data_IF_260914008261
#
_entry.id   IF_260914008261
#
_cell.length_a   1.000
_cell.length_b   1.000
_cell.length_c   1.000
_cell.angle_alpha   90.00
_cell.angle_beta   90.00
_cell.angle_gamma   90.00
#
_symmetry.space_group_name_H-M   'P 1'
#
loop_
_entity.id
_entity.type
_entity.pdbx_description
1 polymer ?
#
# COMPACT_ATOMS: atom_id res chain seq x y z
N UNK A 1 2.44 -8.18 20.83
CA UNK A 1 0.87 -7.38 20.54
C UNK A 1 0.25 -7.20 18.66
N UNK A 2 -0.30 -8.15 18.41
CA UNK A 2 -0.86 -7.57 16.70
C UNK A 2 -1.61 -6.50 16.70
N UNK A 3 -0.85 -5.42 15.85
CA UNK A 3 -0.99 -4.40 15.52
C UNK A 3 -2.73 -4.25 15.29
N UNK A 4 -3.26 -3.18 15.33
CA UNK A 4 -4.51 -3.52 14.61
C UNK A 4 -5.14 -3.03 13.39
N UNK A 5 -5.37 -4.60 12.61
CA UNK A 5 -5.17 -4.45 11.08
C UNK A 5 -6.60 -3.25 10.84
N UNK A 6 -6.89 -3.15 9.44
CA UNK A 6 -8.05 -2.40 8.94
C UNK A 6 -9.13 -3.53 9.08
N UNK A 7 -10.31 -2.97 9.73
CA UNK A 7 -11.49 -4.32 9.06
C UNK A 7 -11.58 -4.24 7.79
N UNK A 8 -12.14 -4.91 6.95
CA UNK A 8 -12.36 -5.40 5.77
C UNK A 8 -12.92 -4.24 5.02
N UNK A 9 -13.91 -4.15 5.31
CA UNK A 9 -14.80 -3.01 5.10
C UNK A 9 -13.70 -1.46 4.45
N UNK A 10 -12.67 -1.17 5.11
CA UNK A 10 -12.05 -0.11 5.56
C UNK A 10 -10.88 -0.16 4.24
N UNK A 11 -10.30 -1.74 4.41
CA UNK A 11 -9.65 -2.05 3.55
C UNK A 11 -9.98 -2.11 1.73
N UNK A 12 -11.11 -2.47 1.52
CA UNK A 12 -11.70 -2.85 0.25
C UNK A 12 -12.36 -1.34 -0.19
N UNK A 13 -12.38 -0.05 0.78
CA UNK A 13 -12.63 1.47 0.74
C UNK A 13 -11.21 2.08 0.35
N UNK A 14 -10.04 1.25 0.38
CA UNK A 14 -8.96 1.91 0.08
C UNK A 14 -8.60 1.09 -0.96
N UNK A 15 -8.41 0.11 -1.15
CA UNK A 15 -8.53 -0.67 -2.36
C UNK A 15 -9.41 0.18 -3.91
N UNK A 16 -10.57 -0.07 -3.33
CA UNK A 16 -11.42 0.82 -4.38
C UNK A 16 -10.45 1.94 -4.93
N UNK A 17 -10.49 3.03 -3.64
CA UNK A 17 -10.16 4.34 -3.91
C UNK A 17 -8.58 4.13 -4.73
N UNK A 18 -7.86 3.18 -4.37
CA UNK A 18 -6.32 3.19 -5.26
C UNK A 18 -6.77 2.76 -6.58
N UNK A 19 -7.13 1.79 -6.80
CA UNK A 19 -7.54 1.72 -8.34
C UNK A 19 -7.95 2.45 -9.13
N UNK A 20 -9.51 3.12 -8.88
CA UNK A 20 -9.96 4.32 -9.00
C UNK A 20 -8.94 5.49 -9.32
N UNK A 21 -7.82 5.90 -8.49
CA UNK A 21 -7.02 6.64 -9.04
C UNK A 21 -5.80 6.41 -9.80
N UNK A 22 -5.64 4.76 -9.82
CA UNK A 22 -4.85 4.38 -11.06
C UNK A 22 -5.18 4.86 -12.08
N UNK A 23 -6.59 4.04 -12.72
CA UNK A 23 -7.06 4.35 -13.83
C UNK A 23 -7.44 5.93 -14.56
N UNK A 24 -7.21 6.47 -13.69
CA UNK A 24 -7.41 7.89 -14.24
C UNK A 24 -5.64 8.41 -14.27
N UNK A 25 -4.42 7.83 -14.03
CA UNK A 25 -3.51 8.03 -14.16
C UNK A 25 -2.45 7.51 -15.15
N UNK A 26 -1.78 8.24 -15.91
CA UNK A 26 -1.14 7.55 -17.12
C UNK A 26 -0.15 6.22 -16.60
N UNK A 27 -0.20 5.33 -17.32
CA UNK A 27 0.85 3.79 -16.95
C UNK A 27 2.02 4.51 -16.27
N UNK A 28 2.92 5.43 -16.81
CA UNK A 28 4.11 6.20 -16.70
C UNK A 28 3.97 6.29 -15.29
N UNK A 29 3.13 6.90 -14.66
CA UNK A 29 3.21 7.33 -13.43
C UNK A 29 2.12 7.14 -12.41
N UNK A 30 1.85 5.57 -12.21
CA UNK A 30 1.45 4.88 -11.53
C UNK A 30 2.44 4.70 -10.57
N UNK A 31 3.62 4.04 -11.09
CA UNK A 31 4.65 3.49 -10.11
C UNK A 31 5.37 4.77 -9.20
N UNK A 32 4.95 5.95 -9.90
CA UNK A 32 5.42 7.23 -9.02
C UNK A 32 4.59 7.65 -8.03
N UNK A 33 3.60 7.61 -8.58
CA UNK A 33 2.14 7.80 -7.28
C UNK A 33 2.33 6.71 -6.29
N UNK A 34 2.32 5.24 -6.48
CA UNK A 34 2.43 4.33 -5.80
C UNK A 34 3.94 4.58 -4.64
N UNK A 35 5.05 4.82 -4.94
CA UNK A 35 5.69 4.95 -4.47
C UNK A 35 6.01 6.56 -3.81
N UNK A 36 5.21 7.81 -3.91
CA UNK A 36 4.38 9.16 -3.23
C UNK A 36 3.85 8.16 -2.28
N UNK A 37 2.90 7.34 -2.38
CA UNK A 37 1.33 7.04 -1.45
C UNK A 37 2.62 6.12 -0.44
N UNK A 38 3.13 5.24 -0.84
CA UNK A 38 3.49 4.29 0.09
C UNK A 38 4.57 5.28 1.05
N UNK A 39 5.41 6.64 0.49
CA UNK A 39 6.56 7.33 1.36
C UNK A 39 5.08 8.00 2.05
N UNK A 40 4.32 8.73 2.00
CA UNK A 40 3.45 9.53 2.96
C UNK A 40 2.61 8.60 3.90
N UNK A 41 2.17 6.92 3.61
CA UNK A 41 1.73 6.30 4.40
C UNK A 41 2.93 6.01 5.51
N UNK A 42 4.11 5.94 5.27
CA UNK A 42 5.56 5.26 5.74
C UNK A 42 5.57 6.83 6.76
N UNK A 43 5.44 7.86 6.43
CA UNK A 43 5.49 9.35 7.05
C UNK A 43 4.68 9.41 8.45
N UNK A 44 3.59 8.73 7.94
CA UNK A 44 2.34 8.66 9.29
C UNK A 44 2.72 7.51 10.08
N UNK A 45 3.49 6.42 9.61
CA UNK A 45 3.56 4.92 10.56
C UNK A 45 5.20 5.47 11.53
N UNK A 46 5.19 6.01 12.67
CA UNK A 46 6.15 6.36 13.59
C UNK A 46 7.07 5.25 14.01
N UNK A 47 7.49 4.13 12.70
CA UNK A 47 7.98 3.37 12.67
C UNK A 47 8.42 2.64 11.96
N UNK A 48 9.82 2.88 11.41
CA UNK A 48 10.45 2.33 10.26
C UNK A 48 10.62 0.69 9.96
N UNK A 49 10.88 0.02 10.89
CA UNK A 49 10.95 -1.31 10.87
C UNK A 49 9.64 -1.78 10.36
N UNK A 50 8.26 -1.37 11.04
CA UNK A 50 6.83 -1.91 10.40
C UNK A 50 7.05 -1.16 9.06
N UNK A 51 6.88 -0.33 8.89
CA UNK A 51 7.10 0.15 6.99
C UNK A 51 8.06 -1.30 6.23
N UNK A 52 8.81 -1.32 7.15
CA UNK A 52 9.95 -2.45 6.12
C UNK A 52 9.45 -3.64 5.80
N UNK A 53 9.03 -4.17 7.03
CA UNK A 53 7.80 -5.40 7.58
C UNK A 53 6.92 -5.46 6.42
N UNK A 54 6.30 -4.46 6.28
CA UNK A 54 4.85 -4.23 4.93
C UNK A 54 5.15 -4.20 4.09
N UNK A 55 6.76 -3.51 3.59
CA UNK A 55 6.91 -3.80 1.96
C UNK A 55 7.30 -5.27 2.03
N UNK A 56 7.85 -5.99 2.71
CA UNK A 56 8.31 -6.97 2.47
C UNK A 56 7.05 -7.85 2.27
N UNK A 57 5.88 -8.29 3.27
CA UNK A 57 5.05 -8.71 3.13
C UNK A 57 4.36 -8.23 1.75
N UNK A 58 4.50 -7.43 1.40
CA UNK A 58 4.03 -6.92 -0.17
C UNK A 58 4.56 -7.79 -1.51
N UNK A 59 5.78 -7.59 -1.15
CA UNK A 59 6.79 -8.78 -1.66
C UNK A 59 6.67 -10.13 -2.05
N UNK A 60 6.47 -10.41 -0.44
CA UNK A 60 6.01 -11.67 -1.07
C UNK A 60 4.73 -12.45 -1.31
N UNK A 61 3.68 -11.75 -1.03
CA UNK A 61 2.28 -11.46 -1.70
C UNK A 61 2.45 -11.74 -3.08
N UNK A 62 2.71 -10.28 -3.54
CA UNK A 62 3.17 -10.40 -5.02
C UNK A 62 3.80 -11.70 -6.17
N UNK A 63 4.75 -12.16 -5.25
CA UNK A 63 5.40 -12.95 -5.67
C UNK A 63 4.27 -14.56 -5.59
N UNK A 64 3.90 -15.18 -4.80
CA UNK A 64 2.63 -15.88 -5.20
C UNK A 64 1.48 -16.12 -6.35
N UNK A 65 1.82 -14.58 -6.75
CA UNK A 65 0.62 -14.68 -7.99
C UNK A 65 1.32 -14.94 -9.10
N UNK A 66 2.63 -14.95 -9.21
CA UNK A 66 3.45 -14.63 -10.79
C UNK A 66 3.55 -16.23 -11.58
#
# INVERSE_FOLDING_TARGET
MTAPTLPFADLERVYERLAETLDTLPEAQESHFLAQLALALAHRVPDADRVMAAIEEAREGASIGS
#
